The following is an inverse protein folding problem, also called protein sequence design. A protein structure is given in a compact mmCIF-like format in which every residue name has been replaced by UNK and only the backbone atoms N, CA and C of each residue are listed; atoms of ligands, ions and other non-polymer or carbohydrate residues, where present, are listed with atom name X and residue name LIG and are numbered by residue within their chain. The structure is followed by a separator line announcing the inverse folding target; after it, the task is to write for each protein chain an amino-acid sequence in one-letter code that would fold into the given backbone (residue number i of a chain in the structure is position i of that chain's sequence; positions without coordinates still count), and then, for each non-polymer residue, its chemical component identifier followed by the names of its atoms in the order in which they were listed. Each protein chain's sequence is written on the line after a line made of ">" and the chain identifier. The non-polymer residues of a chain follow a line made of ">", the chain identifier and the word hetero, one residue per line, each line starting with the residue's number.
data_IF_453095546291
#
_entry.id   IF_453095546291
#
_cell.length_a   1.000
_cell.length_b   1.000
_cell.length_c   1.000
_cell.angle_alpha   90.00
_cell.angle_beta   90.00
_cell.angle_gamma   90.00
#
_symmetry.space_group_name_H-M   'P 1'
#
loop_
_entity.id
_entity.type
_entity.pdbx_description
1 polymer ?
#
# COMPACT_ATOMS: atom_id res chain seq x y z
N UNK A 1 11.73 4.45 -0.68
CA UNK A 1 12.48 3.67 0.55
C UNK A 1 13.01 2.84 0.14
N UNK A 2 14.07 1.95 0.54
CA UNK A 2 14.76 0.76 -0.17
C UNK A 2 14.34 -0.34 0.92
N UNK A 3 15.41 -1.22 0.34
CA UNK A 3 15.20 -2.64 1.01
C UNK A 3 15.80 -2.63 2.61
N UNK A 4 15.27 -3.48 3.34
CA UNK A 4 15.82 -3.18 5.09
C UNK A 4 14.68 -1.92 5.80
N UNK A 5 13.88 -1.06 4.84
CA UNK A 5 13.91 0.41 5.82
C UNK A 5 12.77 0.09 6.28
N UNK A 6 12.63 0.45 7.38
CA UNK A 6 11.08 0.69 8.77
C UNK A 6 10.51 1.85 7.76
N UNK A 7 9.46 2.21 7.35
CA UNK A 7 8.62 3.28 6.78
C UNK A 7 8.39 3.81 8.04
N UNK A 8 8.10 3.29 9.11
CA UNK A 8 7.37 3.52 10.33
C UNK A 8 8.63 4.93 11.07
N UNK A 9 9.76 4.49 11.02
CA UNK A 9 10.82 5.46 11.53
C UNK A 9 11.55 6.48 10.68
N UNK A 10 11.50 6.27 9.18
CA UNK A 10 12.26 6.37 8.21
C UNK A 10 12.04 8.56 8.22
N UNK A 11 13.12 8.79 8.27
CA UNK A 11 13.13 10.41 8.43
C UNK A 11 14.01 10.74 6.76
N UNK A 12 13.68 11.10 6.32
CA UNK A 12 14.07 11.68 4.94
C UNK A 12 15.14 12.96 4.79
N UNK A 13 16.05 12.32 4.16
CA UNK A 13 17.40 12.75 3.25
C UNK A 13 17.02 14.29 3.20
N UNK A 14 18.33 14.87 3.30
CA UNK A 14 18.04 16.58 2.05
C UNK A 14 18.09 16.08 0.89
N UNK A 15 18.42 15.01 0.34
CA UNK A 15 18.41 14.21 -0.81
C UNK A 15 16.90 13.94 -1.22
N UNK A 16 16.37 13.05 -0.36
CA UNK A 16 15.06 12.37 -0.46
C UNK A 16 14.22 13.90 -0.84
N UNK A 17 14.56 14.91 -0.05
CA UNK A 17 13.27 16.65 0.61
C UNK A 17 13.89 17.23 -1.02
N UNK A 18 14.97 16.83 -1.61
CA UNK A 18 15.39 17.49 -3.15
C UNK A 18 14.16 16.78 -4.16
N UNK A 19 14.71 15.34 -4.32
CA UNK A 19 13.92 14.49 -4.96
C UNK A 19 12.53 14.40 -5.07
N UNK A 20 11.79 14.64 -3.86
CA UNK A 20 9.96 14.72 -3.73
C UNK A 20 9.73 16.52 -4.03
N UNK A 21 10.81 17.75 -4.19
CA UNK A 21 10.27 18.61 -4.61
C UNK A 21 10.38 18.91 -5.81
N UNK A 22 11.47 18.08 -6.87
CA UNK A 22 11.43 18.07 -8.05
C UNK A 22 10.39 17.32 -8.76
N UNK A 23 9.47 15.92 -8.03
CA UNK A 23 8.95 14.92 -9.02
C UNK A 23 7.55 15.31 -9.06
N UNK A 24 6.94 15.62 -9.98
CA UNK A 24 5.61 15.62 -10.49
C UNK A 24 4.85 14.87 -10.19
N UNK A 25 4.55 13.92 -9.75
CA UNK A 25 3.53 13.34 -8.98
C UNK A 25 4.47 12.81 -7.93
N UNK A 26 3.57 12.62 -6.32
CA UNK A 26 4.50 11.75 -5.35
C UNK A 26 3.24 10.57 -4.85
N UNK A 27 3.42 9.55 -4.69
CA UNK A 27 2.89 7.79 -4.32
C UNK A 27 3.60 7.92 -2.82
N UNK A 28 2.68 7.62 -1.68
CA UNK A 28 2.80 7.10 -0.61
C UNK A 28 1.89 6.10 0.25
N UNK A 29 1.84 5.59 0.79
CA UNK A 29 1.04 4.75 1.39
C UNK A 29 0.07 5.71 2.57
N UNK A 30 0.26 6.26 3.13
CA UNK A 30 -0.63 7.04 3.80
C UNK A 30 -1.05 6.29 5.07
N UNK A 31 -2.35 6.14 5.62
CA UNK A 31 -2.73 5.55 6.56
C UNK A 31 -1.55 5.54 7.94
N UNK A 32 -0.98 6.98 7.89
CA UNK A 32 0.37 7.24 9.00
C UNK A 32 1.20 6.11 9.08
N UNK A 33 1.65 5.63 8.09
CA UNK A 33 2.43 4.49 7.73
C UNK A 33 3.94 5.36 8.01
N UNK A 34 4.06 6.34 7.01
CA UNK A 34 5.09 7.33 6.83
C UNK A 34 5.58 8.67 8.04
N UNK A 35 4.73 8.23 9.53
CA UNK A 35 4.69 8.86 10.16
C UNK A 35 4.92 10.28 10.21
N UNK A 36 6.46 10.14 10.51
CA UNK A 36 7.65 11.40 10.61
C UNK A 36 8.18 12.01 9.15
N UNK A 37 7.47 11.64 8.01
CA UNK A 37 7.03 11.96 6.43
C UNK A 37 5.78 13.04 6.36
N UNK A 38 4.93 12.95 7.43
CA UNK A 38 3.59 13.37 7.55
C UNK A 38 3.60 15.15 6.65
N UNK A 39 4.63 15.77 7.83
CA UNK A 39 4.80 17.18 7.06
C UNK A 39 4.93 17.50 5.86
N UNK A 40 5.87 16.59 5.42
CA UNK A 40 6.64 16.66 4.10
C UNK A 40 5.67 16.60 3.33
N UNK A 41 4.55 15.37 3.37
CA UNK A 41 3.43 15.46 2.38
C UNK A 41 2.68 16.27 2.38
N UNK A 42 2.53 16.87 3.58
CA UNK A 42 1.51 17.76 3.94
C UNK A 42 1.68 19.19 2.78
N UNK A 43 2.89 19.31 3.07
CA UNK A 43 3.39 20.79 2.43
C UNK A 43 3.25 20.31 1.06
N UNK A 44 3.83 19.17 0.18
CA UNK A 44 4.22 18.79 -1.24
C UNK A 44 2.40 18.54 -1.43
N UNK A 45 1.17 18.47 -1.00
CA UNK A 45 -0.14 18.63 -1.54
C UNK A 45 -0.18 19.89 -2.00
N UNK A 46 0.35 20.87 -1.28
CA UNK A 46 -0.74 22.39 -1.67
C UNK A 46 -0.08 22.58 -3.15
N UNK A 47 1.18 22.03 -3.46
CA UNK A 47 1.88 22.15 -4.93
C UNK A 47 1.99 21.31 -5.66
N UNK A 48 1.39 20.18 -5.36
CA UNK A 48 1.83 18.98 -6.24
C UNK A 48 1.32 17.80 -6.20
N UNK A 49 0.69 16.85 -7.09
CA UNK A 49 0.38 15.91 -7.34
C UNK A 49 0.57 14.81 -6.06
N UNK A 50 -0.10 15.14 -4.61
CA UNK A 50 0.79 13.56 -4.02
C UNK A 50 -0.25 13.16 -3.19
N UNK A 51 -0.78 12.14 -3.49
CA UNK A 51 -1.22 10.71 -3.16
C UNK A 51 -1.13 9.97 -1.82
N UNK A 52 -1.76 9.68 -1.10
CA UNK A 52 -1.65 8.55 -0.50
C UNK A 52 -2.72 7.83 -0.95
N UNK A 53 -2.07 6.65 -1.10
CA UNK A 53 -3.02 5.23 -1.39
C UNK A 53 -3.78 4.99 -0.54
N UNK A 54 -3.30 4.70 0.34
CA UNK A 54 -4.80 3.92 1.56
C UNK A 54 -5.52 5.00 2.22
N UNK A 55 -5.79 6.04 1.61
CA UNK A 55 -6.75 7.23 1.60
C UNK A 55 -7.52 6.92 1.01
N UNK A 56 -7.39 6.20 -0.32
CA UNK A 56 -8.52 5.98 -1.36
C UNK A 56 -9.09 4.74 -0.76
N UNK A 57 -8.88 4.21 -0.24
CA UNK A 57 -9.80 2.78 -0.08
C UNK A 57 -10.66 2.97 0.98
N UNK A 58 -12.32 2.25 0.89
CA UNK A 58 -13.18 2.27 1.91
C UNK A 58 -12.56 1.78 3.06
N UNK A 59 -13.46 2.50 4.17
CA UNK A 59 -13.02 3.14 5.48
C UNK A 59 -13.48 1.83 5.94
N UNK A 60 -14.47 1.23 5.38
CA UNK A 60 -15.23 -0.01 6.16
C UNK A 60 -14.02 -1.24 6.06
N UNK A 61 -13.01 -1.38 4.95
CA UNK A 61 -11.99 -2.06 4.49
C UNK A 61 -11.19 -2.14 5.36
N UNK A 62 -11.09 -1.31 6.22
CA UNK A 62 -9.45 -0.83 6.66
C UNK A 62 -9.89 -1.70 8.05
N UNK A 63 -8.32 -2.07 8.13
CA UNK A 63 -8.14 -2.39 9.90
C UNK A 63 -8.03 -1.67 10.68
N UNK A 64 -8.78 -1.83 12.04
CA UNK A 64 -7.87 -0.76 13.21
C UNK A 64 -8.21 -1.33 14.35
N UNK A 65 -6.84 -1.18 15.43
CA UNK A 65 -6.51 -1.21 16.60
C UNK A 65 -7.66 -1.09 17.36
N UNK A 66 -7.12 -1.39 18.51
CA UNK A 66 -8.57 -1.46 19.98
C UNK A 66 -8.71 0.38 19.41
N UNK A 67 -7.56 1.15 19.67
CA UNK A 67 -7.05 2.42 19.94
C UNK A 67 -8.12 3.35 18.88
N UNK A 68 -7.97 2.36 17.51
CA UNK A 68 -9.25 2.82 16.30
C UNK A 68 -8.25 3.57 15.60
N UNK A 69 -6.76 2.95 15.82
CA UNK A 69 -5.54 3.58 14.65
C UNK A 69 -5.78 2.67 13.47
N UNK A 70 -5.91 3.24 12.50
CA UNK A 70 -5.88 2.41 11.37
C UNK A 70 -4.58 1.60 11.07
N UNK A 71 -4.71 0.35 10.73
CA UNK A 71 -3.68 -0.19 10.33
C UNK A 71 -2.84 -0.11 8.85
N UNK A 72 -1.87 0.32 8.84
CA UNK A 72 -1.59 0.59 7.40
C UNK A 72 -1.11 -0.12 6.48
N UNK A 73 -0.98 -1.79 6.70
CA UNK A 73 0.08 -3.01 5.77
C UNK A 73 -1.13 -3.34 5.33
N UNK A 74 -1.77 -2.18 4.29
CA UNK A 74 -2.74 -2.68 3.26
C UNK A 74 -2.62 -3.66 2.23
N UNK A 75 -1.07 -3.13 1.93
CA UNK A 75 -0.78 -4.45 0.16
C UNK A 75 -0.79 -5.67 1.13
N UNK A 76 -0.61 -6.50 2.09
CA UNK A 76 -1.12 -7.57 2.83
C UNK A 76 -2.76 -8.19 2.04
N UNK A 77 -3.32 -7.29 1.49
CA UNK A 77 -4.58 -7.88 1.43
C UNK A 77 -4.45 -7.25 -0.37
N UNK A 78 -4.20 -8.49 -0.91
CA UNK A 78 -4.39 -8.36 -2.73
C UNK A 78 -5.19 -7.62 -3.24
N UNK A 79 -6.69 -7.46 -2.82
CA UNK A 79 -7.85 -7.21 -3.16
C UNK A 79 -7.57 -5.49 -2.89
N UNK A 80 -7.37 -5.38 -1.57
CA UNK A 80 -7.26 -3.63 -1.43
C UNK A 80 -6.06 -3.17 -2.15
N UNK A 81 -5.11 -3.84 -2.18
CA UNK A 81 -3.83 -3.11 -3.28
C UNK A 81 -4.37 -2.79 -4.22
N UNK A 82 -4.88 -3.93 -4.76
CA UNK A 82 -5.40 -3.88 -6.65
C UNK A 82 -5.99 -2.12 -6.79
N UNK A 83 -6.93 -1.63 -5.26
CA UNK A 83 -7.69 -0.85 -5.31
C UNK A 83 -6.87 0.25 -4.68
N UNK A 84 -6.02 0.39 -4.39
CA UNK A 84 -4.98 1.23 -4.10
C UNK A 84 -4.74 1.91 -5.44
N UNK A 85 -3.91 0.62 -6.49
CA UNK A 85 -3.54 0.98 -7.75
C UNK A 85 -3.99 1.31 -8.81
N UNK A 86 -5.40 0.68 -8.71
CA UNK A 86 -6.80 1.38 -9.34
C UNK A 86 -6.38 2.88 -9.38
N UNK A 87 -6.68 3.45 -7.77
CA UNK A 87 -6.59 4.98 -7.78
C UNK A 87 -5.12 5.52 -8.43
N UNK A 88 -4.59 4.65 -8.05
CA UNK A 88 -2.64 5.43 -8.51
C UNK A 88 -2.86 5.40 -10.29
N UNK A 89 -2.89 4.17 -11.13
CA UNK A 89 -3.39 4.71 -12.23
C UNK A 89 -4.17 5.61 -12.55
N UNK A 90 -5.52 6.15 -12.38
CA UNK A 90 -6.40 6.84 -12.66
C UNK A 90 -5.73 8.45 -12.48
N UNK A 91 -4.56 8.33 -11.40
CA UNK A 91 -3.94 9.73 -11.61
C UNK A 91 -2.95 9.56 -12.33
N UNK A 92 -2.32 8.48 -12.84
CA UNK A 92 -1.38 8.80 -13.73
C UNK A 92 -1.94 9.32 -15.41
N UNK A 93 -3.22 8.44 -15.64
CA UNK A 93 -4.38 8.95 -16.93
C UNK A 93 -4.08 10.24 -16.63
N UNK A 94 -4.96 10.90 -15.79
CA UNK A 94 -5.09 12.21 -15.84
C UNK A 94 -4.00 12.76 -15.69
N UNK A 95 -2.69 12.78 -15.19
CA UNK A 95 -1.49 13.53 -15.12
C UNK A 95 -1.36 13.31 -16.75
N UNK A 96 -1.03 12.07 -17.72
CA UNK A 96 -0.56 12.30 -18.98
C UNK A 96 -1.73 11.15 -19.89
N UNK A 97 -2.80 12.06 -19.79
CA UNK A 97 -3.56 11.26 -20.68
C UNK A 97 -3.20 10.99 -22.00
N UNK A 98 -2.16 11.52 -22.60
CA UNK A 98 -1.38 10.73 -23.59
C UNK A 98 -1.12 8.92 -23.81
N UNK A 99 -0.63 8.58 -22.87
CA UNK A 99 0.00 7.17 -22.07
C UNK A 99 -0.98 6.96 -21.35
N UNK A 100 -2.40 7.24 -21.64
CA UNK A 100 -3.83 6.47 -20.63
C UNK A 100 -3.52 5.12 -21.35
N UNK A 101 -3.35 4.66 -22.49
CA UNK A 101 -3.94 3.31 -22.73
C UNK A 101 -2.76 2.55 -22.41
N UNK A 102 -1.08 2.96 -22.25
CA UNK A 102 -0.08 2.50 -21.34
C UNK A 102 -0.26 2.05 -20.82
N UNK A 103 -0.74 2.88 -19.25
CA UNK A 103 -1.04 2.75 -18.23
C UNK A 103 -2.01 1.76 -17.96
N UNK A 104 -3.36 1.72 -18.49
CA UNK A 104 -4.50 1.10 -18.22
C UNK A 104 -3.93 -0.80 -18.83
N UNK A 105 -3.11 -1.06 -19.86
CA UNK A 105 -2.57 -1.93 -20.53
C UNK A 105 -1.42 -2.77 -19.24
N UNK A 106 -0.52 -1.62 -18.51
CA UNK A 106 0.35 -2.40 -17.70
C UNK A 106 -0.72 -2.81 -16.07
N UNK A 107 -1.40 -1.88 -15.77
CA UNK A 107 -2.50 -1.96 -15.27
C UNK A 107 -3.08 -3.19 -15.41
N UNK A 108 -3.48 -3.61 -16.09
CA UNK A 108 -4.29 -4.93 -16.20
C UNK A 108 -3.08 -6.24 -16.57
N UNK A 109 -2.41 -6.27 -16.86
CA UNK A 109 -1.14 -6.97 -17.01
C UNK A 109 -0.38 -7.32 -15.31
N UNK A 110 -0.41 -6.43 -14.92
CA UNK A 110 0.03 -6.69 -13.62
C UNK A 110 -0.91 -7.17 -12.21
N UNK A 111 -2.18 -6.43 -12.35
CA UNK A 111 -3.19 -7.22 -11.90
C UNK A 111 -3.95 -8.74 -12.13
N UNK A 112 -3.15 -9.43 -13.04
CA UNK A 112 -3.21 -10.66 -13.86
C UNK A 112 -2.14 -11.21 -12.85
N UNK A 113 -0.99 -10.57 -12.32
CA UNK A 113 -0.35 -11.38 -11.86
C UNK A 113 0.12 -11.30 -10.27
N UNK A 114 -1.14 -10.25 -9.94
CA UNK A 114 -1.47 -10.28 -8.48
C UNK A 114 -2.96 -11.25 -7.99
N UNK A 115 -3.72 -11.78 -9.15
CA UNK A 115 -4.57 -12.50 -9.38
C UNK A 115 -4.09 -13.76 -9.14
N UNK A 116 -2.85 -14.25 -9.70
CA UNK A 116 -2.45 -15.48 -9.93
C UNK A 116 -1.30 -15.67 -8.41
N UNK A 117 -0.87 -14.83 -8.25
CA UNK A 117 -0.02 -14.78 -6.35
C UNK A 117 -1.19 -15.13 -5.62
N UNK A 118 -2.47 -14.47 -5.90
CA UNK A 118 -3.39 -14.59 -4.49
C UNK A 118 -3.46 -16.38 -4.73
N UNK A 119 -4.25 -16.89 -6.31
CA UNK A 119 -4.28 -18.05 -5.94
C UNK A 119 -3.24 -19.21 -5.48
N UNK A 120 -2.43 -18.73 -5.92
CA UNK A 120 -1.08 -19.24 -5.81
C UNK A 120 -0.78 -19.91 -3.87
N UNK A 121 -0.89 -18.07 -3.22
CA UNK A 121 -1.02 -18.21 -1.86
C UNK A 121 -1.94 -18.68 -0.92
N UNK A 122 -3.26 -18.72 -1.96
CA UNK A 122 -4.63 -19.40 -1.40
C UNK A 122 -4.53 -21.14 -1.08
N UNK A 123 -3.91 -21.41 -2.37
CA UNK A 123 -3.82 -22.96 -2.65
C UNK A 123 -2.97 -23.48 -1.22
N UNK A 124 -1.71 -22.79 -1.19
CA UNK A 124 0.12 -23.01 -0.25
C UNK A 124 -0.69 -23.26 1.26
N UNK A 125 -1.32 -21.86 1.27
CA UNK A 125 -2.23 -22.04 2.96
C UNK A 125 -3.27 -22.89 3.29
N UNK A 126 -4.10 -23.16 2.54
CA UNK A 126 -5.24 -23.53 2.66
C UNK A 126 -4.36 -25.15 3.05
N UNK A 127 -3.10 -25.53 2.64
CA UNK A 127 -2.84 -27.35 3.34
C UNK A 127 -2.20 -27.02 4.26
N UNK A 128 -2.51 -25.66 5.21
CA UNK A 128 -1.63 -25.81 6.29
C UNK A 128 -2.91 -25.87 7.68
N UNK A 129 -2.89 -26.82 8.15
CA UNK A 129 -4.12 -27.41 9.71
C UNK A 129 -4.72 -26.04 9.72
N UNK A 130 -6.16 -25.82 10.72
CA UNK A 130 -6.81 -24.57 11.04
C UNK A 130 -5.81 -24.37 12.51
N UNK A 131 -5.45 -25.24 13.29
CA UNK A 131 -5.12 -25.21 14.66
C UNK A 131 -3.60 -24.98 14.67
N UNK A 132 -3.02 -24.96 12.91
CA UNK A 132 -1.50 -24.19 12.79
C UNK A 132 -1.35 -22.65 12.34
N UNK A 133 -2.69 -22.16 11.90
CA UNK A 133 -2.42 -21.09 11.66
C UNK A 133 -2.09 -19.83 12.25
N UNK A 134 -1.36 -20.00 13.15
CA UNK A 134 -0.64 -18.70 14.06
C UNK A 134 0.55 -18.61 13.46
N UNK A 135 0.09 -17.12 13.21
CA UNK A 135 1.94 -16.45 12.57
C UNK A 135 2.32 -14.99 13.25
N UNK A 136 3.20 -15.74 14.45
CA UNK A 136 3.84 -14.80 15.42
C UNK A 136 5.19 -14.00 14.38
N UNK A 137 5.24 -12.81 14.55
CA UNK A 137 6.29 -12.05 13.69
C UNK A 137 7.03 -11.00 14.56
N UNK A 138 8.01 -10.70 14.24
CA UNK A 138 8.44 -9.34 14.39
C UNK A 138 7.52 -7.77 15.08
N UNK A 139 6.77 -7.40 14.03
CA UNK A 139 5.93 -6.29 14.76
C UNK A 139 4.49 -6.51 14.32
N UNK A 140 3.33 -6.21 14.37
CA UNK A 140 2.19 -6.64 13.89
C UNK A 140 2.02 -5.51 12.63
N UNK A 141 2.59 -6.60 11.96
CA UNK A 141 1.84 -5.87 10.26
C UNK A 141 1.00 -6.66 9.35
N UNK A 142 0.91 -7.86 9.72
CA UNK A 142 0.11 -9.11 8.93
C UNK A 142 -1.68 -9.11 9.50
N UNK A 143 -2.23 -8.15 10.11
CA UNK A 143 -3.69 -8.14 10.07
C UNK A 143 -4.65 -8.37 8.49
N UNK A 144 -4.13 -7.40 8.16
CA UNK A 144 -4.81 -7.94 6.68
C UNK A 144 -4.48 -9.48 5.65
N UNK A 145 -3.18 -9.80 5.74
CA UNK A 145 -2.88 -11.20 5.66
C UNK A 145 -3.78 -11.95 6.31
N UNK A 146 -3.63 -12.15 7.68
CA UNK A 146 -4.20 -12.94 8.64
C UNK A 146 -6.11 -13.09 8.39
N UNK A 147 -6.97 -11.85 8.31
CA UNK A 147 -7.94 -11.33 7.41
C UNK A 147 -8.26 -12.41 6.29
N UNK A 148 -7.13 -11.95 5.20
CA UNK A 148 -7.51 -12.34 3.91
C UNK A 148 -7.31 -13.70 3.84
N UNK A 149 -6.21 -14.64 4.75
CA UNK A 149 -6.05 -16.17 4.65
C UNK A 149 -6.44 -16.81 5.65
N UNK A 150 -7.37 -16.22 6.68
CA UNK A 150 -7.81 -16.88 8.23
C UNK A 150 -6.89 -17.57 8.51
N UNK A 151 -5.75 -16.59 9.16
CA UNK A 151 -4.66 -17.00 10.47
C UNK A 151 -4.22 -16.07 11.24
N UNK A 152 -4.58 -16.60 12.53
CA UNK A 152 -4.02 -15.87 13.61
C UNK A 152 -2.74 -14.67 13.67
N UNK A 153 -2.82 -13.94 13.67
CA UNK A 153 -1.91 -13.26 14.02
C UNK A 153 -1.38 -11.93 15.01
#
# INVERSE_FOLDING_TARGET
>A
MGPGVDPHLYEATQGDITTLQNAEIVFYNGLHLEGNMIEIFSKLKESKTTLALGESIDESRLLKDEEGAIDPHIWFDLDIWKDALDNATEVLKEYSPEDADYFEQNKQKYFAQIDELKAEATEKLSSIPDEQRVLVTAHDAFGYFGRMYDIEV
#
